data_IF_662475595697
#
_entry.id   IF_662475595697
#
_cell.length_a   1.000
_cell.length_b   1.000
_cell.length_c   1.000
_cell.angle_alpha   90.00
_cell.angle_beta   90.00
_cell.angle_gamma   90.00
#
_symmetry.space_group_name_H-M   'P 1'
#
loop_
_entity.id
_entity.type
_entity.pdbx_description
1 polymer ?
#
# COMPACT_ATOMS: atom_id res chain seq x y z
N UNK A 1 13.73 29.70 -2.56
CA UNK A 1 14.93 28.45 -3.63
C UNK A 1 14.08 27.33 -3.53
N UNK A 2 14.02 26.36 -4.30
CA UNK A 2 13.15 24.80 -3.75
C UNK A 2 14.09 23.84 -2.77
N UNK A 3 15.61 24.20 -3.23
CA UNK A 3 16.57 23.60 -2.11
C UNK A 3 16.41 23.83 -0.87
N UNK A 4 16.42 25.23 -0.97
CA UNK A 4 16.43 25.78 0.42
C UNK A 4 15.04 25.26 1.42
N UNK A 5 14.18 25.25 0.76
CA UNK A 5 12.78 24.79 1.50
C UNK A 5 13.25 23.20 1.91
N UNK A 6 14.09 22.73 0.91
CA UNK A 6 14.49 20.88 1.23
C UNK A 6 15.12 20.42 2.44
N UNK A 7 16.16 21.42 2.67
CA UNK A 7 16.80 21.48 3.70
C UNK A 7 16.36 21.78 5.07
N UNK A 8 15.74 22.64 4.79
CA UNK A 8 14.55 23.10 6.77
C UNK A 8 14.05 22.57 6.28
N UNK A 9 13.21 21.78 5.26
CA UNK A 9 12.36 20.45 6.09
C UNK A 9 13.24 19.69 6.53
N UNK A 10 13.99 19.03 5.92
CA UNK A 10 15.13 17.98 6.76
C UNK A 10 15.58 18.08 7.89
N UNK A 11 16.14 19.30 8.07
CA UNK A 11 16.26 19.96 9.27
C UNK A 11 15.38 19.96 10.51
N UNK A 12 14.49 19.53 10.02
CA UNK A 12 13.48 20.55 10.87
C UNK A 12 12.67 18.72 11.30
N UNK A 13 12.92 17.91 10.08
CA UNK A 13 12.52 16.26 10.60
C UNK A 13 13.57 15.62 11.54
N UNK A 14 14.64 16.03 11.01
CA UNK A 14 16.06 15.73 12.15
C UNK A 14 15.77 16.10 13.84
N UNK A 15 15.76 17.55 13.82
CA UNK A 15 15.50 18.35 14.84
C UNK A 15 14.75 18.36 15.89
N UNK A 16 13.51 17.40 15.09
CA UNK A 16 12.27 17.63 15.96
C UNK A 16 11.95 16.23 16.16
N UNK A 17 12.34 15.00 16.43
CA UNK A 17 11.73 14.11 16.72
C UNK A 17 10.33 13.17 16.50
N UNK A 18 9.10 13.99 17.31
CA UNK A 18 7.95 13.95 16.85
C UNK A 18 7.39 14.28 15.54
N UNK A 19 8.38 14.89 14.71
CA UNK A 19 7.89 15.02 13.37
C UNK A 19 7.92 14.10 12.91
N UNK A 20 9.73 13.21 12.50
CA UNK A 20 10.06 12.00 12.19
C UNK A 20 9.20 10.33 12.70
N UNK A 21 8.22 10.79 14.29
CA UNK A 21 6.93 9.71 14.93
C UNK A 21 6.54 9.74 14.23
N UNK A 22 5.61 10.88 13.89
CA UNK A 22 4.20 10.97 13.07
C UNK A 22 4.28 10.70 11.53
N UNK A 23 5.42 10.57 11.18
CA UNK A 23 5.68 10.67 9.74
C UNK A 23 5.56 8.80 9.33
N UNK A 24 6.65 8.23 10.36
CA UNK A 24 6.43 7.36 10.06
C UNK A 24 6.11 6.10 10.99
N UNK A 25 4.81 6.83 11.67
CA UNK A 25 4.05 6.24 12.72
C UNK A 25 2.20 5.94 11.48
N UNK A 26 2.15 7.54 10.79
CA UNK A 26 1.49 7.19 9.42
C UNK A 26 1.51 6.48 8.20
N UNK A 27 3.37 6.18 8.35
CA UNK A 27 3.60 4.85 7.25
C UNK A 27 3.21 3.75 7.17
N UNK A 28 3.80 3.50 8.63
CA UNK A 28 3.26 1.97 9.12
C UNK A 28 1.61 1.53 9.58
N UNK A 29 0.95 3.19 9.83
CA UNK A 29 -0.50 2.63 9.83
C UNK A 29 -0.68 2.59 8.56
N UNK A 30 -0.15 3.64 7.66
CA UNK A 30 -0.91 2.80 6.08
C UNK A 30 -0.62 1.46 5.81
N UNK A 31 0.33 0.64 6.02
CA UNK A 31 0.54 -0.50 6.29
C UNK A 31 -0.29 -1.30 6.58
N UNK A 32 -0.88 -1.32 7.90
CA UNK A 32 -1.25 -2.17 8.45
C UNK A 32 -2.91 -1.83 8.61
N UNK A 33 -3.57 -0.92 8.59
CA UNK A 33 -4.72 -0.49 8.73
C UNK A 33 -5.35 -1.05 7.75
N UNK A 34 -5.50 -1.41 6.44
CA UNK A 34 -5.98 -2.43 6.01
C UNK A 34 -6.37 -3.86 6.24
N UNK A 35 -4.63 -4.50 6.98
CA UNK A 35 -4.72 -5.80 6.90
C UNK A 35 -6.11 -6.83 7.29
N UNK A 36 -6.73 -5.91 8.88
CA UNK A 36 -7.61 -6.79 9.36
C UNK A 36 -8.91 -6.60 8.44
N UNK A 37 -9.25 -5.43 7.92
CA UNK A 37 -10.58 -5.78 7.10
C UNK A 37 -10.50 -6.44 6.07
N UNK A 38 -9.39 -6.47 5.07
CA UNK A 38 -9.02 -7.04 3.96
C UNK A 38 -9.01 -8.40 4.53
N UNK A 39 -8.57 -9.22 5.66
CA UNK A 39 -8.81 -10.21 6.01
C UNK A 39 -9.98 -10.63 6.04
N UNK A 40 -10.45 -10.14 6.82
CA UNK A 40 -12.09 -10.46 6.99
C UNK A 40 -12.99 -10.34 5.69
N UNK A 41 -13.14 -9.43 4.31
CA UNK A 41 -13.55 -9.43 3.36
C UNK A 41 -13.00 -10.49 2.90
N UNK A 42 -11.91 -11.53 2.42
CA UNK A 42 -11.63 -12.47 1.97
C UNK A 42 -12.34 -13.74 2.64
N UNK A 43 -12.25 -13.65 4.18
CA UNK A 43 -12.70 -14.56 4.59
C UNK A 43 -14.77 -14.57 4.73
N UNK A 44 -15.07 -13.22 4.55
CA UNK A 44 -16.13 -13.51 3.92
C UNK A 44 -16.64 -14.10 2.93
N UNK A 45 -16.28 -13.61 1.74
CA UNK A 45 -16.08 -14.13 0.58
C UNK A 45 -15.76 -15.72 0.26
N UNK A 46 -15.19 -16.13 0.88
CA UNK A 46 -14.20 -17.59 0.77
C UNK A 46 -15.91 -18.33 1.70
N UNK A 47 -16.60 -17.50 2.77
CA UNK A 47 -18.11 -18.03 3.22
C UNK A 47 -18.89 -18.34 1.86
N UNK A 48 -18.91 -16.89 1.31
CA UNK A 48 -19.97 -16.76 0.19
C UNK A 48 -19.80 -17.84 -1.03
N UNK A 49 -18.69 -17.79 -1.48
CA UNK A 49 -18.04 -19.06 -2.38
C UNK A 49 -18.49 -20.64 -1.82
N UNK A 50 -17.97 -20.79 -0.51
CA UNK A 50 -18.68 -21.99 -0.04
C UNK A 50 -20.09 -22.12 0.19
N UNK A 51 -20.70 -21.31 0.11
CA UNK A 51 -22.41 -21.34 0.50
C UNK A 51 -23.07 -21.70 -1.58
N UNK A 52 -22.33 -21.03 -2.37
CA UNK A 52 -22.70 -21.58 -3.91
C UNK A 52 -22.43 -22.99 -4.22
N UNK A 53 -21.03 -23.12 -3.52
CA UNK A 53 -20.57 -24.63 -3.89
C UNK A 53 -22.01 -25.26 -3.24
N UNK A 54 -22.44 -25.43 -2.31
CA UNK A 54 -23.24 -25.90 -1.16
C UNK A 54 -24.67 -26.31 -2.19
N UNK A 55 -24.73 -24.97 -2.70
CA UNK A 55 -26.42 -24.52 -3.58
C UNK A 55 -26.43 -25.39 -5.04
N UNK A 56 -24.93 -25.09 -5.58
CA UNK A 56 -25.07 -25.94 -6.49
C UNK A 56 -25.13 -28.11 -6.27
N UNK A 57 -24.77 -28.23 -5.34
CA UNK A 57 -24.86 -29.61 -5.15
C UNK A 57 -25.97 -29.98 -4.77
N UNK A 58 -26.76 -28.92 -4.38
CA UNK A 58 -28.01 -29.10 -3.93
C UNK A 58 -29.40 -29.55 -5.30
N UNK A 59 -28.43 -28.36 -5.81
CA UNK A 59 -29.27 -28.22 -7.53
C UNK A 59 -28.76 -29.51 -8.58
N UNK A 60 -27.55 -29.96 -8.46
CA UNK A 60 -27.58 -31.19 -8.76
C UNK A 60 -28.53 -32.53 -8.40
N UNK A 61 -28.65 -32.75 -6.59
CA UNK A 61 -29.25 -33.58 -6.34
C UNK A 61 -30.99 -33.57 -6.98
N UNK A 62 -31.19 -32.34 -7.05
CA UNK A 62 -32.81 -31.80 -7.39
C UNK A 62 -33.27 -32.60 -8.48
N UNK A 63 -32.20 -32.46 -9.60
CA UNK A 63 -32.25 -32.88 -10.88
C UNK A 63 -32.59 -34.19 -11.30
N UNK A 64 -31.19 -35.06 -10.25
CA UNK A 64 -30.79 -36.71 -9.69
C UNK A 64 -32.33 -37.50 -9.66
N UNK A 65 -33.29 -36.14 -8.86
CA UNK A 65 -34.29 -36.55 -8.35
C UNK A 65 -35.43 -36.48 -8.84
N UNK A 66 -35.36 -36.31 -10.48
CA UNK A 66 -36.03 -35.52 -11.16
C UNK A 66 -37.28 -34.53 -10.87
N UNK A 67 -37.25 -33.97 -9.64
CA UNK A 67 -37.83 -32.96 -9.12
C UNK A 67 -37.73 -31.49 -10.03
N UNK A 68 -36.73 -31.49 -11.00
CA UNK A 68 -36.65 -29.98 -11.17
C UNK A 68 -35.86 -30.69 -12.80
N UNK A 69 -36.69 -29.68 -13.85
CA UNK A 69 -36.06 -29.69 -15.22
C UNK A 69 -34.45 -29.55 -15.69
N UNK A 70 -34.39 -29.76 -16.78
CA UNK A 70 -33.15 -29.25 -16.99
C UNK A 70 -32.81 -27.80 -17.66
N UNK A 71 -34.47 -27.28 -18.13
CA UNK A 71 -34.05 -25.71 -17.92
C UNK A 71 -33.68 -25.10 -17.15
N UNK A 72 -34.26 -25.45 -15.77
CA UNK A 72 -34.01 -24.87 -14.71
C UNK A 72 -32.62 -24.75 -14.07
N UNK A 73 -32.14 -26.18 -13.96
CA UNK A 73 -30.85 -26.31 -13.63
C UNK A 73 -29.33 -25.49 -14.34
N UNK A 74 -29.84 -25.42 -15.75
CA UNK A 74 -29.02 -24.31 -16.37
C UNK A 74 -29.25 -23.02 -16.14
N UNK A 75 -30.62 -22.54 -16.21
CA UNK A 75 -30.55 -21.39 -15.63
C UNK A 75 -29.80 -21.06 -14.10
N UNK A 76 -30.03 -22.12 -13.07
CA UNK A 76 -29.32 -22.04 -11.96
C UNK A 76 -27.86 -22.13 -11.72
N UNK A 77 -27.58 -22.60 -12.60
CA UNK A 77 -26.09 -23.00 -12.98
C UNK A 77 -25.63 -21.54 -13.46
N UNK A 78 -25.97 -21.45 -14.63
CA UNK A 78 -25.64 -19.63 -14.96
C UNK A 78 -25.80 -18.97 -13.90
N UNK A 79 -26.77 -18.49 -13.16
CA UNK A 79 -26.97 -17.42 -11.82
C UNK A 79 -25.56 -17.87 -10.82
N UNK A 80 -25.18 -18.76 -10.08
CA UNK A 80 -24.28 -19.48 -9.29
C UNK A 80 -22.73 -19.23 -10.33
N UNK A 81 -22.89 -19.42 -11.75
CA UNK A 81 -21.40 -19.24 -12.42
C UNK A 81 -21.21 -17.42 -12.23
N UNK A 82 -21.75 -16.80 -12.40
CA UNK A 82 -21.92 -15.50 -12.58
C UNK A 82 -21.62 -14.68 -11.80
N UNK A 83 -22.30 -15.08 -10.23
CA UNK A 83 -22.01 -14.99 -8.72
C UNK A 83 -20.30 -15.03 -8.21
N UNK A 84 -20.03 -16.64 -8.81
CA UNK A 84 -19.00 -17.31 -8.39
C UNK A 84 -17.78 -16.21 -9.42
N UNK A 85 -17.72 -16.05 -10.24
CA UNK A 85 -16.76 -15.09 -11.59
C UNK A 85 -16.80 -14.07 -10.53
N UNK A 86 -17.85 -13.16 -9.87
CA UNK A 86 -18.06 -11.92 -9.09
C UNK A 86 -16.95 -12.17 -7.59
N UNK A 87 -18.00 -13.04 -7.27
CA UNK A 87 -16.75 -13.30 -5.84
C UNK A 87 -15.42 -13.35 -6.21
N UNK A 88 -14.76 -13.61 -7.31
CA UNK A 88 -13.26 -14.82 -7.33
C UNK A 88 -12.81 -13.36 -7.53
N UNK A 89 -13.30 -12.38 -8.57
CA UNK A 89 -12.47 -11.34 -8.55
C UNK A 89 -12.54 -10.24 -7.39
N UNK A 90 -13.57 -10.05 -6.56
CA UNK A 90 -13.48 -9.70 -5.25
C UNK A 90 -13.00 -9.81 -4.41
N UNK A 91 -12.30 -11.38 -4.60
CA UNK A 91 -11.20 -11.69 -3.56
C UNK A 91 -9.84 -11.49 -3.65
N UNK A 92 -9.43 -11.61 -5.35
CA UNK A 92 -8.46 -11.66 -5.98
C UNK A 92 -7.73 -10.16 -5.75
N UNK A 93 -9.41 -9.15 -6.28
CA UNK A 93 -8.72 -7.54 -5.52
C UNK A 93 -8.00 -7.43 -4.28
N UNK A 94 -8.81 -8.00 -3.34
CA UNK A 94 -8.73 -7.92 -1.70
C UNK A 94 -7.52 -8.38 -1.55
N UNK A 95 -6.97 -9.82 -1.95
CA UNK A 95 -5.38 -10.22 -2.52
C UNK A 95 -4.53 -9.16 -2.24
N UNK A 96 -4.53 -8.89 -3.49
CA UNK A 96 -3.79 -8.16 -4.36
C UNK A 96 -3.53 -6.65 -2.98
N UNK A 97 -4.21 -6.13 -2.91
CA UNK A 97 -4.14 -5.13 -1.56
C UNK A 97 -3.58 -5.66 -0.34
N UNK A 98 -3.90 -6.55 -0.22
CA UNK A 98 -3.34 -7.14 1.43
C UNK A 98 -2.03 -7.60 0.79
N UNK A 99 -1.59 -8.21 -0.09
CA UNK A 99 -0.29 -8.10 -0.43
C UNK A 99 0.97 -6.70 -0.45
N UNK A 100 -0.04 -5.93 -1.10
CA UNK A 100 0.77 -4.23 -0.68
C UNK A 100 0.73 -3.80 0.74
N UNK A 101 -0.16 -4.20 1.73
CA UNK A 101 -0.42 -3.88 2.88
C UNK A 101 0.28 -4.75 3.57
N UNK A 102 0.82 -5.81 4.02
CA UNK A 102 1.55 -6.70 4.77
C UNK A 102 2.84 -6.64 4.58
N UNK A 103 3.14 -5.14 4.03
CA UNK A 103 4.71 -5.07 4.04
C UNK A 103 5.18 -5.09 5.57
N UNK A 104 6.87 -5.08 5.91
CA UNK A 104 7.18 -4.74 7.07
C UNK A 104 7.30 -3.47 7.39
N UNK A 105 6.73 -3.37 8.91
CA UNK A 105 7.10 -1.97 8.84
C UNK A 105 8.49 -1.06 9.23
N UNK A 106 8.52 0.04 8.76
CA UNK A 106 9.38 1.30 8.64
C UNK A 106 9.84 0.49 10.06
N UNK A 107 10.91 0.35 10.50
CA UNK A 107 11.34 0.78 11.85
C UNK A 107 12.12 2.56 11.89
N UNK A 108 11.43 2.94 12.86
CA UNK A 108 11.68 4.30 12.93
C UNK A 108 13.35 4.69 13.36
N UNK A 109 14.42 3.66 13.78
CA UNK A 109 15.25 4.22 14.62
C UNK A 109 16.44 4.40 13.02
N UNK A 110 15.95 3.24 11.63
CA UNK A 110 16.52 3.35 11.14
C UNK A 110 16.39 4.63 9.62
N UNK A 111 14.88 5.00 9.75
CA UNK A 111 14.43 5.98 8.77
C UNK A 111 15.65 7.11 9.89
N UNK A 112 15.41 7.59 11.29
CA UNK A 112 16.26 8.20 11.84
C UNK A 112 17.48 8.41 11.69
N UNK A 113 18.30 7.22 11.82
CA UNK A 113 19.69 7.47 11.08
C UNK A 113 20.02 7.82 9.63
N UNK A 114 19.34 7.13 8.73
CA UNK A 114 19.52 7.61 7.30
C UNK A 114 19.41 9.07 7.62
N UNK A 115 18.35 10.01 7.97
CA UNK A 115 17.88 11.00 7.35
C UNK A 115 19.20 12.21 8.36
N UNK A 116 19.29 11.05 9.63
CA UNK A 116 20.46 12.32 10.50
C UNK A 116 21.79 12.27 9.55
N UNK A 117 22.65 10.68 9.11
CA UNK A 117 23.61 11.05 8.11
C UNK A 117 23.52 12.04 7.34
N UNK A 118 22.20 11.70 6.28
CA UNK A 118 22.37 12.58 5.23
C UNK A 118 22.49 13.92 5.66
N UNK A 119 21.63 14.47 6.54
CA UNK A 119 21.67 15.52 7.15
C UNK A 119 23.21 16.32 7.51
N UNK A 120 24.40 15.16 8.34
CA UNK A 120 25.39 15.65 8.39
C UNK A 120 26.14 15.93 7.07
N UNK A 121 25.91 15.33 5.96
CA UNK A 121 26.35 14.70 5.16
C UNK A 121 26.21 16.23 4.46
N UNK A 122 25.08 17.23 4.17
CA UNK A 122 24.48 17.72 3.61
C UNK A 122 25.12 19.14 4.37
N UNK A 123 25.18 19.38 5.46
CA UNK A 123 25.24 19.94 5.68
C UNK A 123 26.82 20.81 6.17
N UNK A 124 27.83 19.67 6.04
CA UNK A 124 29.54 19.76 5.69
C UNK A 124 29.98 19.84 4.20
N UNK A 125 28.79 19.62 3.21
CA UNK A 125 29.47 19.31 2.04
C UNK A 125 28.83 20.91 1.51
N UNK A 126 30.16 21.26 0.24
CA UNK A 126 29.80 22.70 -0.14
C UNK A 126 28.85 22.76 -0.83
N UNK A 127 28.22 24.21 -1.22
CA UNK A 127 26.70 24.34 -1.77
C UNK A 127 26.64 23.69 -2.98
N UNK A 128 27.75 23.91 -4.13
CA UNK A 128 28.02 22.73 -5.34
C UNK A 128 27.58 21.21 -5.34
N UNK A 129 28.20 21.05 -4.03
CA UNK A 129 27.68 19.25 -3.75
C UNK A 129 26.57 19.39 -2.94
N UNK A 130 25.89 20.00 -2.36
CA UNK A 130 24.48 19.81 -1.66
C UNK A 130 23.23 19.75 -2.52
N UNK A 131 23.49 20.76 -3.73
CA UNK A 131 22.94 20.77 -5.30
C UNK A 131 22.52 19.12 -5.53
N UNK A 132 23.68 18.53 -5.66
CA UNK A 132 23.93 17.38 -6.00
C UNK A 132 23.32 16.29 -5.20
N UNK A 133 23.47 16.38 -3.86
CA UNK A 133 22.79 15.53 -3.06
C UNK A 133 21.76 16.03 -3.06
N UNK A 134 21.24 16.65 -2.95
CA UNK A 134 19.69 16.70 -3.16
C UNK A 134 18.86 16.90 -4.47
N UNK A 135 19.80 16.60 -5.53
CA UNK A 135 18.90 16.35 -6.46
C UNK A 135 18.87 14.53 -6.73
N UNK A 136 19.82 13.71 -6.45
CA UNK A 136 20.23 12.03 -6.33
C UNK A 136 19.01 11.95 -4.99
N UNK A 137 18.37 12.66 -3.90
CA UNK A 137 17.48 11.93 -3.12
C UNK A 137 16.01 12.67 -3.39
N UNK A 138 15.84 13.79 -3.83
CA UNK A 138 15.09 14.89 -4.14
C UNK A 138 13.92 13.72 -5.32
N UNK A 139 13.06 12.84 -5.23
CA UNK A 139 12.47 12.39 -6.03
C UNK A 139 11.29 13.54 -6.61
N UNK A 140 10.73 14.31 -5.88
CA UNK A 140 9.79 15.12 -6.38
C UNK A 140 9.52 16.27 -5.00
N UNK A 141 8.92 17.43 -5.44
CA UNK A 141 8.53 19.05 -5.12
C UNK A 141 7.26 19.04 -5.03
N UNK A 142 6.40 18.69 -4.39
CA UNK A 142 4.78 18.86 -4.24
C UNK A 142 4.16 20.33 -3.81
N UNK A 143 4.18 20.88 -4.68
CA UNK A 143 3.67 22.60 -4.86
C UNK A 143 2.03 22.31 -5.07
N UNK A 144 1.16 22.75 -4.22
CA UNK A 144 -0.04 23.66 -3.74
C UNK A 144 -0.53 24.77 -5.09
N UNK A 145 -1.35 25.06 -5.45
CA UNK A 145 -1.81 26.27 -6.52
C UNK A 145 -0.53 27.49 -7.13
N UNK A 146 0.46 26.72 -7.30
CA UNK A 146 1.70 26.88 -8.39
C UNK A 146 2.83 28.12 -6.90
N UNK A 147 2.22 28.57 -5.46
CA UNK A 147 2.94 28.95 -4.86
C UNK A 147 3.58 28.66 -3.23
N UNK A 148 2.57 27.15 -3.22
CA UNK A 148 3.09 26.85 -1.53
C UNK A 148 3.55 25.24 -1.85
N UNK A 149 4.77 24.94 -1.71
CA UNK A 149 5.26 23.85 -0.77
C UNK A 149 4.62 22.93 -0.41
N UNK A 150 3.74 21.47 -0.59
CA UNK A 150 3.04 20.59 0.40
C UNK A 150 4.25 19.97 0.99
N UNK A 151 4.89 19.15 0.32
CA UNK A 151 5.88 18.30 0.84
C UNK A 151 7.06 17.97 -0.42
N UNK A 152 7.81 17.03 0.19
CA UNK A 152 9.09 16.20 -0.36
C UNK A 152 8.71 14.71 -0.58
N UNK A 153 9.00 14.27 -1.54
CA UNK A 153 9.31 12.95 -1.82
C UNK A 153 10.37 12.18 -1.78
N UNK A 154 11.32 11.51 -0.79
CA UNK A 154 12.57 11.54 -0.95
C UNK A 154 13.09 9.68 -1.31
N UNK A 155 13.59 9.74 -2.26
CA UNK A 155 13.77 8.12 -2.75
C UNK A 155 14.99 7.94 -1.64
N UNK A 156 14.97 6.46 -1.60
CA UNK A 156 16.36 5.68 -0.70
C UNK A 156 16.59 4.60 -1.73
N UNK A 157 17.14 4.32 -2.80
CA UNK A 157 17.68 3.49 -3.86
C UNK A 157 18.60 2.46 -3.48
N UNK A 158 18.71 1.23 -3.61
CA UNK A 158 20.02 0.50 -3.01
C UNK A 158 21.09 1.20 -3.91
N UNK A 159 20.92 2.24 -4.61
CA UNK A 159 22.20 2.85 -5.62
C UNK A 159 23.04 3.73 -4.51
N UNK A 160 21.95 4.11 -3.60
CA UNK A 160 22.69 5.49 -2.63
C UNK A 160 23.85 4.91 -1.60
N UNK A 161 23.06 3.28 -1.05
CA UNK A 161 23.20 2.92 -0.46
C UNK A 161 25.09 2.25 -0.92
N UNK A 162 25.13 2.14 -2.15
CA UNK A 162 26.66 2.14 -2.79
C UNK A 162 27.43 3.19 -2.36
N UNK A 163 27.28 4.44 -1.81
CA UNK A 163 27.92 6.03 -2.05
C UNK A 163 27.93 6.14 -0.35
N UNK A 164 27.30 5.32 0.54
CA UNK A 164 27.52 5.70 1.82
C UNK A 164 28.24 4.89 2.84
#
# INVERSE_FOLDING_TARGET
>A
MAEQYVTDRMAAVVRKPKILENIVARINNNLTVNVVPLQKEIASVDKELGTLDVQKKKYFKLYEADVVDNEFLIQRMNEIKQQHEALTRRRHEALLQLERSSADPVPLHQVKQVLSLFHELLSSAPIETQKNLLQIIVKQIHVKNGQKFEGIELEFDDKINACF
#
